data_IF_411559762225
#
_entry.id   IF_411559762225
#
_cell.length_a   1.000
_cell.length_b   1.000
_cell.length_c   1.000
_cell.angle_alpha   90.00
_cell.angle_beta   90.00
_cell.angle_gamma   90.00
#
_symmetry.space_group_name_H-M   'P 1'
#
loop_
_entity.id
_entity.type
_entity.pdbx_description
1 polymer ?
#
# COMPACT_ATOMS: atom_id res chain seq x y z
N UNK A 1 -5.21 6.02 -19.96
CA UNK A 1 -4.40 5.32 -19.35
C UNK A 1 -2.99 5.67 -18.39
N UNK A 2 -1.80 6.09 -19.63
CA UNK A 2 -0.66 6.72 -19.27
C UNK A 2 -0.41 8.29 -18.41
N UNK A 3 -1.53 8.85 -18.78
CA UNK A 3 -1.70 9.95 -18.09
C UNK A 3 -1.61 9.45 -16.44
N UNK A 4 -2.93 8.56 -16.50
CA UNK A 4 -3.58 8.15 -15.25
C UNK A 4 -2.69 7.58 -14.13
N UNK A 5 -1.40 6.75 -14.87
CA UNK A 5 -0.18 6.05 -14.34
C UNK A 5 0.88 6.85 -13.62
N UNK A 6 0.88 7.84 -14.38
CA UNK A 6 1.68 8.91 -13.53
C UNK A 6 1.58 10.18 -13.01
N UNK A 7 0.03 10.28 -12.90
CA UNK A 7 -0.44 11.18 -11.91
C UNK A 7 -0.40 10.38 -10.58
N UNK A 8 -0.62 8.84 -10.64
CA UNK A 8 -0.88 8.14 -9.23
C UNK A 8 0.22 7.82 -8.78
N UNK A 9 1.57 7.85 -9.84
CA UNK A 9 3.30 7.92 -9.20
C UNK A 9 2.85 8.94 -8.57
N UNK A 10 3.03 10.24 -9.31
CA UNK A 10 3.15 11.76 -8.65
C UNK A 10 2.85 11.89 -7.65
N UNK A 11 1.26 11.50 -7.17
CA UNK A 11 0.67 11.44 -5.94
C UNK A 11 1.24 10.76 -4.46
N UNK A 12 1.81 9.35 -5.32
CA UNK A 12 2.49 8.56 -4.37
C UNK A 12 3.18 9.22 -3.66
N UNK A 13 4.54 9.25 -4.87
CA UNK A 13 5.86 9.95 -4.45
C UNK A 13 5.78 11.21 -3.91
N UNK A 14 5.27 11.69 -3.62
CA UNK A 14 4.89 13.01 -2.37
C UNK A 14 5.03 12.40 -0.94
N UNK A 15 4.67 11.12 -0.90
CA UNK A 15 4.93 10.51 0.62
C UNK A 15 5.47 10.21 0.66
N UNK A 16 6.57 10.27 -0.03
CA UNK A 16 8.08 9.66 0.13
C UNK A 16 8.97 10.88 0.08
N UNK A 17 8.71 11.66 -0.12
CA UNK A 17 9.53 12.49 0.02
C UNK A 17 9.72 13.80 1.31
N UNK A 18 11.19 14.10 1.91
CA UNK A 18 10.99 14.72 2.91
C UNK A 18 11.54 13.79 4.09
N UNK A 19 11.18 13.89 5.16
CA UNK A 19 11.85 13.16 6.35
C UNK A 19 10.79 12.37 7.03
N UNK A 20 11.47 11.08 7.63
CA UNK A 20 9.86 10.03 8.33
C UNK A 20 9.78 10.26 9.77
N UNK A 21 8.96 10.96 9.91
CA UNK A 21 8.70 10.87 11.44
C UNK A 21 8.13 9.03 11.95
N UNK A 22 8.64 8.75 13.43
CA UNK A 22 8.18 8.21 14.03
C UNK A 22 6.73 7.59 14.45
N UNK A 23 5.87 6.61 14.27
CA UNK A 23 4.52 6.56 13.96
C UNK A 23 4.38 5.59 13.67
N UNK A 24 3.15 4.62 14.46
CA UNK A 24 2.67 3.60 14.30
C UNK A 24 0.79 3.86 13.86
N UNK A 25 0.33 3.56 12.82
CA UNK A 25 -1.20 3.56 12.53
C UNK A 25 -1.21 2.27 12.36
N UNK A 26 -2.90 2.13 13.04
CA UNK A 26 -4.19 1.42 12.61
C UNK A 26 -5.28 1.82 12.17
N UNK A 27 -5.40 1.55 10.94
CA UNK A 27 -6.93 2.59 10.79
C UNK A 27 -7.67 1.63 9.96
N UNK A 28 -9.16 1.41 11.32
CA UNK A 28 -10.47 0.93 10.29
C UNK A 28 -10.73 1.97 8.81
N UNK A 29 -10.64 1.11 7.58
CA UNK A 29 -10.63 2.05 6.54
C UNK A 29 -11.56 2.17 6.11
N UNK A 30 -12.22 2.60 5.12
CA UNK A 30 -12.96 2.98 4.17
C UNK A 30 -13.28 2.25 4.00
N UNK A 31 -14.66 1.97 3.77
CA UNK A 31 -15.48 0.20 3.15
C UNK A 31 -15.14 0.46 1.67
N UNK A 32 -14.24 -0.92 1.29
CA UNK A 32 -13.77 -0.70 -0.15
C UNK A 32 -13.70 -2.63 -0.15
N UNK A 33 -15.02 -2.71 -1.12
CA UNK A 33 -15.28 -4.13 -1.64
C UNK A 33 -15.57 -4.30 -3.29
N UNK A 34 -14.75 -5.77 -3.62
CA UNK A 34 -14.79 -5.83 -5.12
C UNK A 34 -15.12 -7.01 -5.45
N UNK A 35 -14.64 -7.68 -6.42
CA UNK A 35 -15.05 -8.84 -6.93
C UNK A 35 -13.57 -9.54 -6.77
N UNK A 36 -12.34 -8.88 -6.76
CA UNK A 36 -10.61 -9.76 -5.75
C UNK A 36 -10.77 -9.56 -4.80
N UNK A 37 -11.23 -8.21 -4.11
CA UNK A 37 -10.61 -8.33 -2.32
C UNK A 37 -11.64 -7.69 -1.85
N UNK A 38 -11.83 -7.79 -0.45
CA UNK A 38 -11.93 -7.08 1.13
C UNK A 38 -11.35 -6.31 1.49
N UNK A 39 -11.20 -4.87 1.81
CA UNK A 39 -10.25 -4.51 2.59
C UNK A 39 -10.23 -3.99 3.97
N UNK A 40 -9.25 -5.09 4.64
CA UNK A 40 -9.53 -5.27 6.09
C UNK A 40 -8.35 -3.75 7.27
N UNK A 41 -8.03 -3.22 6.22
CA UNK A 41 -7.46 -2.58 7.82
C UNK A 41 -6.24 -1.70 6.46
N UNK A 42 -5.92 -0.49 6.93
CA UNK A 42 -4.74 0.18 6.70
C UNK A 42 -3.66 0.07 7.58
N UNK A 43 -2.75 -0.13 7.77
CA UNK A 43 -1.21 0.24 8.53
C UNK A 43 -0.58 0.99 8.01
N UNK A 44 0.31 1.72 9.01
CA UNK A 44 1.88 2.14 8.50
C UNK A 44 2.57 1.88 10.03
N UNK A 45 3.98 1.69 9.30
CA UNK A 45 4.92 1.68 10.52
C UNK A 45 6.51 1.87 9.77
N UNK A 46 7.02 2.49 10.99
CA UNK A 46 8.37 2.54 10.24
C UNK A 46 8.98 1.20 10.56
N UNK A 47 10.12 0.24 9.51
CA UNK A 47 10.95 -0.59 9.55
C UNK A 47 11.60 -0.83 10.70
N UNK A 48 11.46 -1.92 11.35
CA UNK A 48 12.34 -2.00 12.73
C UNK A 48 14.37 -1.62 12.84
N UNK A 49 14.41 -0.39 13.67
CA UNK A 49 15.82 -0.83 13.43
C UNK A 49 16.35 0.53 12.89
N UNK A 50 16.31 1.82 13.97
CA UNK A 50 16.95 3.12 13.93
C UNK A 50 16.60 4.64 13.84
N UNK A 51 17.43 5.17 14.97
CA UNK A 51 16.87 6.67 14.84
C UNK A 51 16.59 7.69 13.84
N UNK A 52 17.11 6.89 12.64
CA UNK A 52 17.46 7.83 11.27
C UNK A 52 17.42 7.29 10.03
N UNK A 53 16.21 6.82 9.62
CA UNK A 53 15.98 6.05 8.54
C UNK A 53 15.55 7.24 7.45
N UNK A 54 16.21 7.65 6.50
CA UNK A 54 15.81 8.56 5.34
C UNK A 54 14.82 7.46 4.90
N UNK A 55 13.31 7.58 4.59
CA UNK A 55 12.30 6.95 4.22
C UNK A 55 12.31 4.98 4.78
N UNK A 56 11.57 5.39 5.81
CA UNK A 56 11.47 4.02 6.57
C UNK A 56 10.30 3.43 6.94
N UNK A 57 9.40 4.50 6.51
CA UNK A 57 7.49 3.74 6.77
C UNK A 57 7.23 2.77 5.47
N UNK A 58 6.95 1.62 5.63
CA UNK A 58 5.96 0.89 5.26
C UNK A 58 4.34 0.70 5.20
N UNK A 59 4.15 0.80 4.15
CA UNK A 59 2.38 1.51 4.46
C UNK A 59 2.10 -0.03 3.81
N UNK A 60 0.60 -1.10 4.58
CA UNK A 60 0.31 -2.03 4.45
C UNK A 60 -1.38 -1.71 4.07
N UNK A 61 -1.67 -2.17 2.66
CA UNK A 61 -3.05 -2.21 2.30
C UNK A 61 -3.36 -3.53 2.60
N UNK A 62 -4.47 -4.08 3.71
CA UNK A 62 -4.54 -5.52 4.54
C UNK A 62 -6.11 -6.04 3.96
N UNK A 63 -6.07 -7.19 3.39
CA UNK A 63 -7.48 -7.38 2.66
C UNK A 63 -7.53 -8.72 2.43
N UNK A 64 -8.67 -9.00 2.75
CA UNK A 64 -9.15 -10.37 2.38
C UNK A 64 -8.95 -10.80 1.04
N UNK A 65 -8.33 -11.82 0.79
CA UNK A 65 -8.43 -12.48 -1.09
C UNK A 65 -9.75 -12.98 -1.23
N UNK A 66 -10.13 -12.72 -2.61
CA UNK A 66 -11.38 -13.17 -3.03
C UNK A 66 -10.89 -13.91 -4.29
N UNK A 67 -10.49 -13.33 -5.30
CA UNK A 67 -9.53 -13.94 -6.40
C UNK A 67 -8.27 -13.31 -6.98
N UNK A 68 -7.31 -13.85 -7.30
CA UNK A 68 -6.25 -13.24 -7.82
C UNK A 68 -6.18 -12.04 -9.02
N UNK A 69 -5.40 -11.47 -8.58
CA UNK A 69 -5.10 -10.20 -9.28
C UNK A 69 -4.29 -9.91 -9.64
N UNK A 70 -3.12 -10.61 -9.69
CA UNK A 70 -1.55 -10.12 -9.62
C UNK A 70 -1.17 -10.01 -11.30
N UNK A 71 -2.42 -10.83 -12.34
CA UNK A 71 -2.18 -10.67 -13.68
C UNK A 71 -2.98 -9.14 -14.24
N UNK A 72 -3.63 -8.32 -13.07
CA UNK A 72 -4.01 -7.27 -13.73
C UNK A 72 -3.65 -6.38 -14.31
N UNK A 73 -3.64 -5.79 -14.89
CA UNK A 73 -2.41 -4.18 -15.69
C UNK A 73 -2.31 -3.67 -15.03
N UNK A 74 -3.08 -3.24 -13.70
CA UNK A 74 -3.18 -2.25 -12.88
C UNK A 74 -1.90 -2.35 -12.40
N UNK A 75 -2.37 -3.58 -11.64
CA UNK A 75 -0.95 -4.20 -10.59
C UNK A 75 0.32 -4.32 -11.53
N UNK A 76 0.56 -4.57 -12.35
CA UNK A 76 1.44 -5.51 -13.01
C UNK A 76 2.27 -3.86 -13.57
N UNK A 77 1.66 -3.02 -13.72
CA UNK A 77 2.23 -1.54 -14.22
C UNK A 77 2.91 -0.96 -12.80
N UNK A 78 2.36 -0.73 -12.01
CA UNK A 78 2.63 -0.76 -10.42
C UNK A 78 3.77 -1.49 -10.19
N UNK A 79 3.79 -2.13 -10.04
CA UNK A 79 4.90 -3.49 -9.80
C UNK A 79 6.07 -3.14 -10.30
N UNK A 80 6.02 -2.93 -11.74
CA UNK A 80 7.07 -2.87 -12.65
C UNK A 80 7.59 -1.39 -12.57
N UNK A 81 6.77 -0.30 -11.98
CA UNK A 81 7.24 0.52 -11.41
C UNK A 81 7.92 0.74 -10.22
N UNK A 82 7.36 0.31 -9.27
CA UNK A 82 8.07 0.21 -7.83
C UNK A 82 8.99 -0.34 -7.60
N UNK A 83 9.37 -1.50 -8.00
CA UNK A 83 9.75 -2.67 -8.13
C UNK A 83 9.70 -3.67 -6.92
N UNK A 84 10.83 -3.58 -5.76
CA UNK A 84 11.69 -4.17 -4.75
C UNK A 84 11.02 -3.33 -3.59
N UNK A 85 9.94 -2.29 -4.19
CA UNK A 85 9.35 -1.60 -3.12
C UNK A 85 7.85 -1.39 -3.01
N UNK A 86 6.63 -2.35 -3.94
CA UNK A 86 5.67 -3.17 -3.90
C UNK A 86 5.66 -4.52 -3.93
N UNK A 87 5.12 -4.91 -2.62
CA UNK A 87 4.76 -6.59 -2.47
C UNK A 87 3.57 -6.68 -2.22
N UNK A 88 2.97 -8.09 -2.45
CA UNK A 88 2.04 -8.38 -1.58
C UNK A 88 3.02 -9.69 -0.19
N UNK A 89 2.23 -9.76 0.55
CA UNK A 89 2.99 -10.30 1.60
C UNK A 89 1.39 -11.07 2.76
N UNK A 90 1.93 -12.44 3.10
CA UNK A 90 0.87 -12.28 4.14
C UNK A 90 1.05 -12.27 4.82
N UNK A 91 -0.39 -12.11 6.18
CA UNK A 91 -0.26 -11.85 7.85
C UNK A 91 -0.44 -13.46 8.11
N UNK A 92 0.57 -13.32 8.58
CA UNK A 92 0.93 -14.57 9.45
C UNK A 92 0.35 -14.69 11.37
N UNK A 93 -0.06 -13.20 11.59
CA UNK A 93 -0.38 -13.51 13.15
C UNK A 93 -1.30 -12.58 13.15
N UNK A 94 -1.86 -12.75 14.53
CA UNK A 94 -3.09 -11.16 14.86
C UNK A 94 -4.13 -11.71 14.48
N UNK A 95 -4.92 -10.88 14.79
CA UNK A 95 -6.76 -11.12 14.37
C UNK A 95 -7.04 -11.40 12.36
N UNK A 96 -5.87 -10.70 12.02
CA UNK A 96 -6.23 -10.48 10.46
C UNK A 96 -4.78 -11.88 10.02
N UNK A 97 -4.73 -12.39 10.75
CA UNK A 97 -4.17 -13.99 10.23
C UNK A 97 -4.74 -14.66 9.01
N UNK A 98 -4.19 -14.91 7.98
CA UNK A 98 -4.61 -15.12 6.73
C UNK A 98 -4.84 -14.59 5.52
N UNK A 99 -5.52 -12.86 5.89
CA UNK A 99 -5.42 -11.77 4.97
C UNK A 99 -3.60 -11.55 3.97
N UNK A 100 -3.85 -11.25 3.50
CA UNK A 100 -2.49 -10.04 2.69
C UNK A 100 -2.48 -8.65 2.44
N UNK A 101 -1.13 -8.42 2.32
CA UNK A 101 -1.09 -6.76 2.55
C UNK A 101 -0.25 -6.32 1.41
N UNK A 102 -0.77 -5.72 0.61
CA UNK A 102 0.22 -4.64 -0.66
C UNK A 102 0.66 -4.16 0.52
N UNK A 103 2.05 -4.22 0.23
CA UNK A 103 3.39 -3.41 1.21
C UNK A 103 3.96 -2.51 -0.04
N UNK A 104 3.82 -0.80 0.65
CA UNK A 104 4.42 -0.07 -0.05
C UNK A 104 5.43 0.22 0.80
N UNK A 105 6.82 0.35 0.32
CA UNK A 105 8.30 0.59 1.06
C UNK A 105 8.73 1.80 0.97
N UNK A 106 9.26 2.63 1.97
CA UNK A 106 10.35 3.78 1.97
C UNK A 106 9.20 4.86 1.72
N UNK A 107 8.33 5.01 2.71
CA UNK A 107 7.42 6.03 2.94
C UNK A 107 8.40 6.94 4.02
N UNK A 108 7.66 8.15 3.56
CA UNK A 108 7.93 9.54 4.87
C UNK A 108 7.02 9.71 5.74
N UNK A 109 5.39 10.03 4.88
CA UNK A 109 4.09 10.40 5.49
C UNK A 109 3.44 9.07 5.61
N UNK A 110 2.15 9.20 6.14
CA UNK A 110 0.78 8.39 6.74
C UNK A 110 0.06 8.23 5.36
N UNK A 111 -0.55 7.21 5.01
CA UNK A 111 -1.25 7.38 3.88
C UNK A 111 -2.74 8.31 4.45
N UNK A 112 -3.27 8.96 3.26
CA UNK A 112 -4.59 9.30 3.34
C UNK A 112 -5.77 8.21 2.91
N UNK A 113 -6.82 8.16 3.23
CA UNK A 113 -8.02 7.51 2.51
C UNK A 113 -8.38 7.57 0.95
N UNK A 114 -7.57 8.72 0.70
CA UNK A 114 -7.53 9.18 -0.56
C UNK A 114 -6.47 8.33 -1.82
N UNK A 115 -5.12 8.09 -1.03
CA UNK A 115 -4.44 7.96 -2.33
C UNK A 115 -4.51 6.21 -1.79
N UNK A 116 -4.93 6.00 -0.62
CA UNK A 116 -5.17 4.38 -0.77
C UNK A 116 -6.44 4.05 -1.80
N UNK A 117 -7.56 5.02 -1.72
CA UNK A 117 -8.45 4.41 -3.20
C UNK A 117 -7.70 4.58 -4.28
N UNK A 118 -7.45 5.78 -4.43
CA UNK A 118 -6.21 5.73 -5.73
C UNK A 118 -5.61 4.54 -6.60
N UNK A 119 -4.69 3.87 -5.35
CA UNK A 119 -4.10 2.67 -5.55
C UNK A 119 -4.93 1.68 -6.10
N UNK A 120 -5.94 1.24 -5.40
CA UNK A 120 -6.97 0.08 -5.08
C UNK A 120 -7.75 0.29 -6.64
N UNK A 121 -7.99 1.28 -7.32
CA UNK A 121 -8.99 2.03 -8.08
C UNK A 121 -7.95 1.72 -9.56
N UNK A 122 -6.85 1.89 -9.33
CA UNK A 122 -5.90 1.85 -10.54
C UNK A 122 -5.81 0.24 -10.88
N UNK A 123 -5.40 -0.50 -9.59
CA UNK A 123 -5.21 -2.15 -9.64
C UNK A 123 -6.40 -2.80 -10.31
N UNK A 124 -7.31 -2.09 -9.68
CA UNK A 124 -8.52 -2.95 -10.29
C UNK A 124 -9.26 -2.48 -11.22
N UNK A 125 -8.92 -1.32 -12.11
CA UNK A 125 -9.72 -1.16 -13.44
C UNK A 125 -9.56 -1.67 -14.40
#
# INVERSE_FOLDING_TARGET
>A
MENSMKKLIESINLFRAGQTEQSYRRDLPMTYDNEYITLARIDSANKKGGKSVLRGKQWSIIYELKKSFTSLSGWCKLKEYYQNDLKITPVTRGVLKGCNAIRLYHMSAEPTDEIILEILNFIFS
#
